data_IF_423963315525
#
_entry.id   IF_423963315525
#
_cell.length_a   1.000
_cell.length_b   1.000
_cell.length_c   1.000
_cell.angle_alpha   90.00
_cell.angle_beta   90.00
_cell.angle_gamma   90.00
#
_symmetry.space_group_name_H-M   'P 1'
#
loop_
_entity.id
_entity.type
_entity.pdbx_description
1 polymer ?
#
# COMPACT_ATOMS: atom_id res chain seq x y z
N UNK A 1 34.72 9.86 19.29
CA UNK A 1 33.65 9.49 18.35
C UNK A 1 32.54 10.44 19.75
N UNK A 2 32.17 10.93 20.00
CA UNK A 2 31.11 11.39 20.59
C UNK A 2 29.87 10.91 21.56
N UNK A 3 30.19 10.36 22.33
CA UNK A 3 28.68 9.44 22.87
C UNK A 3 27.59 10.35 22.97
N UNK A 4 26.95 10.53 22.03
CA UNK A 4 25.86 11.73 22.78
C UNK A 4 24.41 10.32 22.90
N UNK A 5 24.12 10.65 23.47
CA UNK A 5 22.48 10.23 24.21
C UNK A 5 21.36 10.20 22.57
N UNK A 6 20.88 9.29 22.19
CA UNK A 6 20.21 9.27 20.99
C UNK A 6 18.70 10.06 21.62
N UNK A 7 18.66 10.76 20.52
CA UNK A 7 17.65 12.17 20.44
C UNK A 7 15.88 11.16 20.92
N UNK A 8 15.72 10.06 20.48
CA UNK A 8 14.63 8.81 20.47
C UNK A 8 14.87 7.93 19.93
N UNK A 9 14.18 6.96 19.65
CA UNK A 9 14.13 5.61 18.80
C UNK A 9 12.72 6.00 17.60
N UNK A 10 13.58 5.79 16.35
CA UNK A 10 12.33 5.88 15.70
C UNK A 10 11.96 4.45 14.71
N UNK A 11 10.79 3.85 14.42
CA UNK A 11 10.79 2.93 13.73
C UNK A 11 10.22 3.87 12.35
N UNK A 12 11.11 2.88 11.34
CA UNK A 12 10.82 3.48 9.75
C UNK A 12 10.24 2.16 9.06
N UNK A 13 8.98 2.07 8.60
CA UNK A 13 8.23 1.26 7.53
C UNK A 13 8.53 2.16 6.15
N UNK A 14 8.94 1.13 5.57
CA UNK A 14 9.23 1.12 4.03
C UNK A 14 11.03 1.72 3.95
N UNK A 15 11.25 1.07 4.99
CA UNK A 15 13.10 1.73 5.66
C UNK A 15 14.00 1.20 4.06
N UNK A 16 13.44 -0.08 3.54
CA UNK A 16 14.54 -0.57 2.24
C UNK A 16 13.95 0.44 0.70
N UNK A 17 12.99 1.14 0.83
CA UNK A 17 12.78 2.08 -0.25
C UNK A 17 13.73 3.14 -0.74
N UNK A 18 13.22 3.73 -1.54
CA UNK A 18 13.72 5.14 -2.18
C UNK A 18 13.92 6.28 -1.32
N UNK A 19 13.13 6.56 -0.82
CA UNK A 19 13.02 7.56 0.49
C UNK A 19 13.33 7.20 1.84
N UNK A 20 13.55 5.65 2.21
CA UNK A 20 13.26 5.32 3.40
C UNK A 20 15.29 4.56 3.64
N UNK A 21 15.64 4.70 2.54
CA UNK A 21 17.09 4.27 2.77
C UNK A 21 17.66 5.52 2.84
N UNK A 22 17.44 6.78 2.03
CA UNK A 22 18.26 8.14 2.32
C UNK A 22 17.47 8.63 3.80
N UNK A 23 16.59 8.52 4.76
CA UNK A 23 16.33 9.06 5.61
C UNK A 23 16.97 8.09 6.47
N UNK A 24 17.38 6.81 6.34
CA UNK A 24 17.79 6.31 7.13
C UNK A 24 19.39 6.94 7.53
N UNK A 25 20.32 7.13 6.47
CA UNK A 25 21.49 8.01 6.56
C UNK A 25 21.42 9.48 7.22
N UNK A 26 20.38 10.19 6.96
CA UNK A 26 20.16 11.43 7.55
C UNK A 26 19.57 11.23 9.52
N UNK A 27 19.17 10.07 9.64
CA UNK A 27 18.76 9.66 11.07
C UNK A 27 19.86 9.48 11.87
N UNK A 28 20.82 10.12 12.00
CA UNK A 28 21.95 9.47 12.74
C UNK A 28 22.22 9.77 13.99
N UNK A 29 21.42 11.11 14.48
CA UNK A 29 21.25 11.33 15.93
C UNK A 29 20.29 10.13 16.74
N UNK A 30 19.67 9.48 16.53
CA UNK A 30 18.42 8.38 16.47
C UNK A 30 19.29 7.25 16.57
N UNK A 31 18.22 6.50 17.81
CA UNK A 31 18.37 4.92 17.41
C UNK A 31 16.66 4.87 16.23
N UNK A 32 17.78 3.92 15.19
CA UNK A 32 16.61 3.63 14.44
C UNK A 32 15.82 2.29 14.05
N UNK A 33 14.94 1.57 14.21
CA UNK A 33 14.24 0.82 14.20
C UNK A 33 14.07 0.42 12.27
N UNK A 34 14.54 -0.09 11.47
CA UNK A 34 14.24 -0.12 10.27
C UNK A 34 13.31 -1.88 10.35
N UNK A 35 12.14 -1.64 9.53
CA UNK A 35 11.56 -2.68 8.97
C UNK A 35 11.50 -3.28 7.58
N UNK A 36 12.00 -4.46 7.66
CA UNK A 36 12.20 -5.11 6.37
C UNK A 36 11.40 -5.92 5.82
N UNK A 37 10.79 -6.59 4.75
CA UNK A 37 10.30 -7.87 4.73
C UNK A 37 11.00 -8.86 4.48
N UNK A 38 12.33 -8.97 3.82
CA UNK A 38 13.20 -9.80 3.20
C UNK A 38 14.80 -8.96 3.65
N UNK A 39 15.29 -10.07 4.10
CA UNK A 39 16.97 -9.15 4.76
C UNK A 39 17.08 -9.15 3.45
N UNK A 40 17.30 -8.03 3.10
CA UNK A 40 18.32 -7.22 1.85
C UNK A 40 18.25 -5.56 2.25
N UNK A 41 19.58 -5.70 3.70
CA UNK A 41 19.99 -4.61 3.94
C UNK A 41 21.22 -3.92 2.56
N UNK A 42 20.61 -2.52 2.10
CA UNK A 42 21.20 -1.68 1.20
C UNK A 42 22.93 -1.35 1.85
N UNK A 43 23.92 -1.42 0.56
CA UNK A 43 25.07 -1.68 0.71
C UNK A 43 25.76 -0.62 1.82
N UNK A 44 25.09 0.69 1.49
CA UNK A 44 25.43 1.91 2.06
C UNK A 44 24.86 1.86 3.53
N UNK A 45 24.61 0.61 3.72
CA UNK A 45 23.74 1.04 5.33
C UNK A 45 23.99 -0.45 6.30
N UNK A 46 25.17 -1.02 5.33
CA UNK A 46 25.61 -2.33 6.42
C UNK A 46 26.29 -2.15 7.74
N UNK A 47 26.98 -0.94 7.91
CA UNK A 47 28.01 -0.71 8.72
C UNK A 47 27.03 0.53 9.60
N UNK A 48 26.35 0.46 9.57
CA UNK A 48 25.42 1.46 10.06
C UNK A 48 25.11 1.28 11.47
N UNK A 49 25.53 1.27 12.83
CA UNK A 49 25.43 0.76 14.25
C UNK A 49 24.06 1.47 14.83
N UNK A 50 23.56 2.47 14.59
CA UNK A 50 22.56 3.15 14.90
C UNK A 50 21.01 2.54 14.72
N UNK A 51 21.19 1.71 13.64
CA UNK A 51 20.03 1.49 12.93
C UNK A 51 19.83 -0.68 13.24
N UNK A 52 18.86 -0.98 13.80
CA UNK A 52 18.33 -2.12 13.85
C UNK A 52 17.48 -2.76 12.97
N UNK A 53 17.51 -3.33 12.36
CA UNK A 53 17.13 -4.08 10.93
C UNK A 53 16.36 -5.40 11.79
N UNK A 54 14.88 -5.35 11.59
CA UNK A 54 13.74 -6.18 12.25
C UNK A 54 13.16 -6.77 11.00
N UNK A 55 12.93 -8.40 10.65
CA UNK A 55 12.27 -8.50 9.66
C UNK A 55 10.62 -8.28 9.98
N UNK A 56 9.87 -8.03 9.35
CA UNK A 56 8.41 -7.68 9.20
C UNK A 56 7.89 -7.62 8.02
N UNK A 57 6.81 -8.39 7.72
CA UNK A 57 5.78 -8.65 6.44
C UNK A 57 4.64 -7.99 7.10
N UNK A 58 4.15 -6.69 6.81
CA UNK A 58 3.69 -5.27 7.04
C UNK A 58 1.71 -6.17 6.99
N UNK A 59 1.55 -7.17 6.35
CA UNK A 59 -0.09 -7.36 6.47
C UNK A 59 0.22 -8.91 7.91
N UNK A 60 1.02 -8.68 8.46
CA UNK A 60 0.96 -9.37 10.13
C UNK A 60 1.17 -8.06 10.69
N UNK A 61 -0.12 -8.18 11.76
CA UNK A 61 -0.42 -7.25 12.65
C UNK A 61 0.44 -7.41 13.78
N UNK A 62 0.53 -8.89 13.93
CA UNK A 62 1.50 -10.10 14.99
C UNK A 62 2.88 -9.42 14.88
N UNK A 63 3.65 -9.49 13.45
CA UNK A 63 4.90 -9.25 13.30
C UNK A 63 5.48 -7.39 13.56
N UNK A 64 4.38 -6.52 13.37
CA UNK A 64 4.44 -5.39 13.18
C UNK A 64 4.10 -5.12 15.07
N UNK A 65 3.70 -5.49 15.65
CA UNK A 65 3.74 -5.52 17.16
C UNK A 65 4.65 -5.86 17.76
N UNK A 66 5.59 -7.10 17.54
CA UNK A 66 6.34 -7.64 17.28
C UNK A 66 7.64 -6.63 17.46
N UNK A 67 7.73 -6.51 15.83
CA UNK A 67 8.92 -5.36 15.65
C UNK A 67 8.97 -4.04 15.55
N UNK A 68 7.93 -3.05 16.37
CA UNK A 68 7.46 -2.11 16.43
C UNK A 68 8.07 -1.82 18.10
N UNK A 69 8.37 -2.71 18.62
CA UNK A 69 8.65 -2.74 20.39
C UNK A 69 9.64 -1.54 20.67
N UNK A 70 9.64 -0.78 21.34
CA UNK A 70 10.38 -0.20 22.24
C UNK A 70 10.95 1.40 21.06
N UNK A 71 9.86 1.74 20.22
CA UNK A 71 10.09 2.89 19.23
C UNK A 71 8.95 4.02 19.94
N UNK A 72 9.47 5.56 19.70
CA UNK A 72 8.72 6.26 20.63
C UNK A 72 7.69 7.05 19.21
N UNK A 73 8.78 7.27 18.19
CA UNK A 73 8.30 7.93 16.84
C UNK A 73 8.25 6.57 15.65
N UNK A 74 7.03 6.90 14.86
CA UNK A 74 7.44 6.08 13.31
C UNK A 74 7.29 6.97 12.51
N UNK A 75 8.29 6.74 11.36
CA UNK A 75 7.07 7.21 9.87
C UNK A 75 7.19 6.07 9.06
N UNK A 76 6.12 6.65 8.88
CA UNK A 76 5.59 5.18 7.44
C UNK A 76 5.59 5.88 6.15
N UNK A 77 6.05 5.04 5.19
CA UNK A 77 6.95 5.66 3.66
C UNK A 77 6.26 4.56 3.24
N UNK A 78 5.84 3.73 3.46
CA UNK A 78 5.19 2.17 2.57
C UNK A 78 3.94 2.53 1.47
N UNK A 79 4.27 2.22 0.26
CA UNK A 79 3.02 2.19 -1.04
C UNK A 79 2.85 0.90 -1.74
N UNK A 80 2.00 0.27 -1.61
CA UNK A 80 1.78 -1.15 -2.39
C UNK A 80 1.47 -1.27 -3.96
N UNK A 81 2.42 -0.54 -4.74
CA UNK A 81 2.06 -0.89 -5.96
C UNK A 81 2.45 -2.20 -7.15
N UNK A 82 3.46 -2.76 -5.98
CA UNK A 82 3.89 -4.15 -6.36
C UNK A 82 2.94 -5.17 -5.73
N UNK A 83 3.00 -6.30 -6.55
CA UNK A 83 2.30 -7.85 -5.93
C UNK A 83 3.17 -8.18 -4.92
N UNK A 84 2.83 -8.78 -3.86
CA UNK A 84 3.05 -9.32 -2.33
C UNK A 84 3.36 -10.52 -2.47
N UNK A 85 3.04 -11.46 -3.55
CA UNK A 85 2.52 -12.95 -3.02
C UNK A 85 2.64 -13.57 -5.24
N UNK A 86 2.47 -14.72 -5.01
CA UNK A 86 2.60 -15.40 -6.31
C UNK A 86 0.90 -14.92 -7.08
N UNK A 87 0.50 -15.10 -6.39
CA UNK A 87 -1.15 -14.41 -6.53
C UNK A 87 -1.75 -13.47 -5.78
N UNK A 88 -1.58 -12.35 -6.07
CA UNK A 88 -2.21 -10.87 -5.74
C UNK A 88 -3.36 -10.63 -6.52
N UNK A 89 -4.49 -11.27 -5.77
CA UNK A 89 -6.03 -10.30 -5.80
C UNK A 89 -6.19 -9.32 -5.08
N UNK A 90 -5.92 -8.10 -5.37
CA UNK A 90 -5.99 -7.06 -4.89
C UNK A 90 -5.91 -5.53 -5.08
N UNK A 91 -7.09 -4.51 -5.04
CA UNK A 91 -6.06 -3.46 -5.40
C UNK A 91 -4.93 -2.78 -4.64
N UNK A 92 -4.34 -2.30 -5.10
CA UNK A 92 -3.23 -1.39 -4.87
C UNK A 92 -3.82 -0.61 -3.41
N UNK A 93 -4.99 0.26 -3.67
CA UNK A 93 -5.44 0.87 -2.45
C UNK A 93 -5.90 0.35 -1.26
N UNK A 94 -6.79 -1.00 -1.75
CA UNK A 94 -6.97 -1.95 -0.27
C UNK A 94 -6.25 -2.62 0.43
N UNK A 95 -4.90 -2.88 -0.52
CA UNK A 95 -3.61 -3.60 0.14
C UNK A 95 -2.81 -1.68 1.13
N UNK A 96 -2.69 -0.99 0.38
CA UNK A 96 -1.98 0.21 0.99
C UNK A 96 -3.24 0.32 2.31
N UNK A 97 -4.31 0.13 2.12
CA UNK A 97 -5.12 0.34 3.32
C UNK A 97 -5.37 -0.59 4.39
N UNK A 98 -5.24 -2.10 4.36
CA UNK A 98 -4.83 -2.77 4.86
C UNK A 98 -3.39 -2.78 5.62
N UNK A 99 -2.80 -2.49 5.07
CA UNK A 99 -1.23 -2.15 5.46
C UNK A 99 -1.16 -1.11 6.71
N UNK A 100 -1.84 -0.17 6.17
CA UNK A 100 -2.19 1.41 7.21
C UNK A 100 -2.64 0.86 8.13
N UNK A 101 -3.53 0.41 8.47
CA UNK A 101 -4.33 -0.68 10.03
C UNK A 101 -4.10 -1.04 10.50
N UNK A 102 -3.01 -2.08 10.22
CA UNK A 102 -2.24 -2.86 10.86
C UNK A 102 -0.97 -2.19 11.35
N UNK A 103 -0.72 -1.13 10.65
CA UNK A 103 0.66 -0.15 11.21
C UNK A 103 -0.31 0.33 12.35
N UNK A 104 -1.10 0.66 12.16
CA UNK A 104 -1.67 2.25 13.20
C UNK A 104 -1.90 1.37 14.72
N UNK A 105 -2.63 0.08 14.23
CA UNK A 105 -2.64 -0.98 15.47
C UNK A 105 -1.90 -1.42 16.03
N UNK A 106 -0.44 -1.56 15.66
CA UNK A 106 0.39 -1.97 16.47
C UNK A 106 1.35 -0.77 16.81
N UNK A 107 0.81 0.76 16.52
CA UNK A 107 1.39 1.75 16.86
C UNK A 107 0.80 2.14 18.24
N UNK A 108 -0.30 2.08 18.28
CA UNK A 108 -1.30 1.86 19.53
C UNK A 108 -1.02 1.08 20.64
N UNK A 109 -0.57 -0.06 20.17
CA UNK A 109 -0.17 -1.57 21.31
C UNK A 109 0.88 -0.91 21.95
N UNK A 110 2.20 -0.76 21.05
CA UNK A 110 3.13 -0.14 21.63
C UNK A 110 3.66 1.05 21.87
N UNK A 111 2.53 1.98 22.29
CA UNK A 111 2.38 2.88 22.67
C UNK A 111 3.38 4.23 22.21
N UNK A 112 3.36 4.09 20.78
CA UNK A 112 3.91 5.43 19.48
C UNK A 112 3.35 6.65 20.30
N UNK A 113 4.08 7.52 20.24
CA UNK A 113 3.51 8.67 20.59
C UNK A 113 3.42 9.77 19.52
N UNK A 114 3.97 9.22 18.41
CA UNK A 114 3.80 10.04 17.17
C UNK A 114 4.04 9.49 15.32
N UNK A 115 3.31 9.77 14.81
CA UNK A 115 3.47 9.23 13.28
C UNK A 115 4.01 10.45 12.28
N UNK A 116 4.74 10.42 11.69
CA UNK A 116 4.93 10.85 10.30
C UNK A 116 4.58 10.49 9.07
N UNK A 117 4.05 10.71 8.28
CA UNK A 117 3.71 9.81 6.57
C UNK A 117 3.84 10.50 5.78
N UNK A 118 4.94 10.00 4.93
CA UNK A 118 4.92 10.67 3.50
C UNK A 118 3.79 10.33 2.28
N UNK A 119 3.12 11.08 2.11
CA UNK A 119 1.56 11.00 1.55
C UNK A 119 2.08 11.60 -0.12
N UNK A 120 0.78 11.74 -0.95
CA UNK A 120 1.08 12.65 -2.02
C UNK A 120 0.11 13.66 -1.84
N UNK A 121 0.41 15.23 -2.94
CA UNK A 121 -0.35 15.98 -3.22
C UNK A 121 -1.62 15.40 -3.11
N UNK A 122 -2.84 16.48 -2.68
CA UNK A 122 -4.62 15.70 -3.13
C UNK A 122 -4.80 17.48 -3.06
N UNK A 123 -5.42 17.12 -4.75
CA UNK A 123 -5.94 18.63 -5.77
C UNK A 123 -6.91 19.31 -5.04
N UNK A 124 -7.24 19.83 -5.28
CA UNK A 124 -8.97 21.01 -4.98
C UNK A 124 -9.64 20.25 -6.20
N UNK A 125 -9.32 19.40 -6.54
CA UNK A 125 -10.45 18.54 -7.32
C UNK A 125 -11.62 17.68 -6.84
N UNK A 126 -12.62 18.12 -6.91
CA UNK A 126 -14.00 17.17 -6.76
C UNK A 126 -13.58 15.77 -6.93
N UNK A 127 -13.26 14.66 -8.02
CA UNK A 127 -12.50 13.70 -8.37
C UNK A 127 -11.42 13.10 -8.05
N UNK A 128 -10.98 12.75 -7.11
CA UNK A 128 -9.51 12.16 -6.87
C UNK A 128 -8.80 10.86 -7.79
N UNK A 129 -8.08 10.70 -8.48
CA UNK A 129 -7.70 9.36 -9.16
C UNK A 129 -7.92 7.95 -8.17
N UNK A 130 -7.71 7.14 -8.33
CA UNK A 130 -7.32 6.01 -7.32
C UNK A 130 -6.10 5.81 -7.01
N UNK A 131 -5.03 6.24 -7.38
CA UNK A 131 -3.95 6.66 -6.94
C UNK A 131 -3.90 7.94 -5.66
N UNK A 132 -3.95 9.15 -5.62
CA UNK A 132 -4.43 9.88 -4.95
C UNK A 132 -5.79 9.69 -3.59
N UNK A 133 -6.21 8.88 -4.19
CA UNK A 133 -7.72 8.34 -2.88
C UNK A 133 -7.30 7.64 -2.15
N UNK A 134 -6.56 6.49 -2.88
CA UNK A 134 -5.35 5.70 -1.49
C UNK A 134 -4.81 6.24 -0.87
N UNK A 135 -3.89 7.39 -1.37
CA UNK A 135 -3.18 8.04 -0.41
C UNK A 135 -3.56 9.19 0.49
N UNK A 136 -4.73 9.10 0.22
CA UNK A 136 -5.56 10.30 0.82
C UNK A 136 -6.17 9.39 2.36
N UNK A 137 -6.79 7.97 1.61
CA UNK A 137 -7.53 6.94 2.52
C UNK A 137 -6.62 6.43 3.55
N UNK A 138 -5.09 6.18 3.57
CA UNK A 138 -4.14 5.89 3.95
C UNK A 138 -3.89 6.95 5.15
N UNK A 139 -3.41 8.70 4.60
CA UNK A 139 -3.34 9.68 5.33
C UNK A 139 -4.88 9.30 6.64
N UNK A 140 -5.84 9.29 5.96
CA UNK A 140 -7.17 9.02 7.14
C UNK A 140 -7.18 7.81 8.14
N UNK A 141 -6.65 6.67 7.93
CA UNK A 141 -6.35 5.47 8.16
C UNK A 141 -5.12 6.15 10.04
N UNK A 142 -4.06 6.51 9.17
CA UNK A 142 -3.17 7.04 9.90
C UNK A 142 -3.41 8.32 11.15
N UNK A 143 -4.44 9.30 10.80
CA UNK A 143 -5.48 10.18 12.03
C UNK A 143 -6.50 9.51 12.16
N UNK A 144 -6.97 8.75 12.18
CA UNK A 144 -8.44 8.35 12.55
C UNK A 144 -7.12 6.84 14.10
N UNK A 145 -6.27 6.96 14.12
CA UNK A 145 -5.60 6.11 15.01
C UNK A 145 -5.32 7.20 16.58
N UNK A 146 -5.50 8.63 16.38
CA UNK A 146 -5.54 9.06 17.50
C UNK A 146 -4.26 9.53 18.12
N UNK A 147 -3.31 8.85 17.40
CA UNK A 147 -1.55 8.94 17.68
C UNK A 147 -1.83 10.34 16.89
N UNK A 148 -0.71 11.63 16.93
CA UNK A 148 -0.43 12.67 16.22
C UNK A 148 0.23 12.53 15.30
N UNK A 149 -0.46 12.87 14.19
CA UNK A 149 0.06 12.67 12.69
C UNK A 149 0.68 13.77 12.37
N UNK A 150 1.96 13.99 11.69
CA UNK A 150 2.32 14.92 11.22
C UNK A 150 2.24 14.31 9.23
N UNK A 151 1.81 14.64 8.48
CA UNK A 151 1.34 14.68 7.20
C UNK A 151 2.74 15.20 6.26
N UNK A 152 3.34 14.63 5.22
CA UNK A 152 4.08 15.44 4.29
C UNK A 152 3.21 15.12 3.53
N UNK A 153 2.98 15.82 1.94
CA UNK A 153 2.41 15.28 1.09
C UNK A 153 3.30 15.90 0.02
N UNK A 154 4.28 15.66 -1.22
CA UNK A 154 4.58 15.44 -2.02
C UNK A 154 4.17 14.91 -3.36
N UNK A 155 4.48 16.18 -4.63
CA UNK A 155 3.75 15.91 -5.70
C UNK A 155 5.25 14.69 -6.43
N UNK A 156 5.88 15.04 -7.66
CA UNK A 156 7.02 14.87 -8.33
C UNK A 156 8.12 14.49 -7.40
N UNK A 157 8.87 13.58 -6.83
CA UNK A 157 9.93 13.46 -6.12
C UNK A 157 11.09 13.34 -7.35
N UNK A 158 12.12 14.04 -7.66
CA UNK A 158 13.22 14.12 -8.30
C UNK A 158 14.30 13.19 -7.82
N UNK A 159 14.61 12.44 -7.69
CA UNK A 159 15.60 11.26 -7.35
C UNK A 159 15.88 9.85 -7.67
N UNK A 160 17.33 9.79 -7.57
CA UNK A 160 17.95 8.64 -8.45
C UNK A 160 17.62 7.36 -7.36
N UNK A 161 16.77 6.33 -8.18
CA UNK A 161 16.33 5.52 -7.52
C UNK A 161 14.24 5.52 -7.59
N UNK A 162 13.76 6.84 -7.30
CA UNK A 162 12.55 6.75 -7.33
C UNK A 162 11.98 6.75 -8.87
N UNK A 163 10.42 5.42 -8.68
CA UNK A 163 10.37 4.96 -9.80
C UNK A 163 9.33 6.16 -11.05
N UNK A 164 9.06 7.69 -10.27
CA UNK A 164 8.56 8.27 -11.31
C UNK A 164 9.31 9.01 -11.97
N UNK A 165 11.00 9.47 -11.12
CA UNK A 165 11.85 10.00 -11.87
C UNK A 165 12.36 9.53 -13.34
N UNK A 166 13.11 7.80 -12.60
CA UNK A 166 13.61 6.98 -13.46
C UNK A 166 12.45 6.77 -14.46
N UNK A 167 11.10 6.41 -14.42
CA UNK A 167 10.42 6.71 -15.76
C UNK A 167 10.12 7.25 -16.90
N UNK A 168 10.22 8.74 -16.18
CA UNK A 168 9.75 10.11 -17.16
C UNK A 168 11.84 9.86 -17.70
N UNK A 169 12.77 9.79 -16.50
CA UNK A 169 14.25 10.03 -17.43
C UNK A 169 14.47 8.60 -19.00
N UNK A 170 14.07 7.30 -18.55
CA UNK A 170 13.74 6.77 -19.58
C UNK A 170 13.01 7.27 -20.60
N UNK A 171 12.05 7.38 -20.46
CA UNK A 171 11.04 8.29 -21.37
C UNK A 171 11.55 9.05 -22.67
N UNK A 172 12.42 10.05 -21.69
CA UNK A 172 12.60 11.29 -22.82
C UNK A 172 14.40 10.37 -23.29
N UNK A 173 15.19 9.27 -22.98
CA UNK A 173 16.25 9.30 -23.07
C UNK A 173 16.33 8.37 -24.32
N UNK A 174 15.27 7.50 -24.48
CA UNK A 174 15.20 6.56 -25.14
C UNK A 174 13.80 6.89 -26.46
N UNK A 175 12.83 7.90 -25.80
CA UNK A 175 12.07 8.17 -27.35
C UNK A 175 12.35 9.80 -28.11
N UNK A 176 12.77 9.96 -29.12
CA UNK A 176 12.99 11.25 -30.21
C UNK A 176 11.56 11.51 -30.50
N UNK A 177 10.51 11.01 -30.05
CA UNK A 177 9.06 11.69 -30.37
C UNK A 177 8.25 11.30 -29.68
N UNK A 178 7.37 12.08 -28.49
CA UNK A 178 6.56 11.81 -28.05
C UNK A 178 5.22 12.20 -27.85
N UNK A 179 4.07 11.29 -28.50
CA UNK A 179 2.92 11.97 -28.39
C UNK A 179 2.44 11.75 -26.62
N UNK A 180 1.80 12.89 -26.59
CA UNK A 180 1.40 12.52 -24.51
C UNK A 180 0.07 13.22 -24.98
N UNK A 181 -0.07 12.31 -24.14
CA UNK A 181 -1.96 12.83 -23.45
C UNK A 181 -2.40 14.64 -23.00
N UNK A 182 -3.18 15.40 -23.43
CA UNK A 182 -3.15 16.76 -22.83
C UNK A 182 -2.74 17.08 -21.41
N UNK A 183 -2.92 16.15 -20.65
CA UNK A 183 -2.81 16.54 -19.39
C UNK A 183 -1.35 16.44 -18.93
N UNK A 184 -0.44 16.35 -20.04
CA UNK A 184 1.15 16.76 -19.96
C UNK A 184 1.71 17.93 -19.46
N UNK A 185 0.16 19.12 -20.13
CA UNK A 185 0.39 20.43 -19.86
C UNK A 185 0.10 21.24 -18.50
N UNK A 186 -0.45 19.71 -17.56
CA UNK A 186 -1.31 20.50 -16.47
C UNK A 186 0.48 20.87 -15.62
N UNK A 187 0.35 21.72 -14.28
CA UNK A 187 1.21 22.56 -13.50
C UNK A 187 1.76 21.74 -12.60
N UNK A 188 2.54 21.31 -12.40
CA UNK A 188 3.38 20.78 -11.20
C UNK A 188 4.58 21.41 -10.53
N UNK A 189 4.56 20.89 -9.13
CA UNK A 189 6.08 22.09 -8.88
C UNK A 189 7.12 20.33 -7.74
N UNK A 190 7.60 20.38 -8.66
CA UNK A 190 8.62 18.88 -8.47
C UNK A 190 10.16 19.23 -7.21
N UNK A 191 9.90 18.28 -6.38
CA UNK A 191 10.74 18.41 -5.45
C UNK A 191 12.09 17.15 -5.21
N UNK A 192 13.29 18.06 -4.81
CA UNK A 192 14.53 17.41 -4.99
C UNK A 192 14.14 16.10 -4.07
N UNK A 193 14.79 14.59 -3.86
CA UNK A 193 14.60 14.03 -2.81
C UNK A 193 15.21 14.38 -1.83
N UNK A 194 16.84 15.22 -1.62
CA UNK A 194 17.17 15.64 -0.42
C UNK A 194 16.27 16.80 0.22
N UNK A 195 15.60 17.58 -0.34
CA UNK A 195 14.74 18.75 0.10
C UNK A 195 13.34 17.65 1.44
N UNK A 196 13.16 16.66 0.50
CA UNK A 196 12.07 15.45 0.97
C UNK A 196 12.40 15.34 2.40
N UNK A 197 13.74 14.82 2.55
CA UNK A 197 14.18 14.20 3.50
C UNK A 197 14.85 15.21 4.87
N UNK A 198 15.46 16.49 3.91
CA UNK A 198 15.60 17.71 5.18
C UNK A 198 13.93 17.98 5.71
N UNK A 199 13.55 17.71 4.81
CA UNK A 199 11.37 18.31 5.87
C UNK A 199 11.40 16.99 6.71
N UNK A 200 11.40 16.11 6.13
CA UNK A 200 11.39 14.94 6.90
C UNK A 200 12.18 15.00 8.69
N UNK A 201 13.34 15.25 8.47
CA UNK A 201 14.22 15.47 9.57
C UNK A 201 13.58 16.51 10.70
N UNK A 202 13.53 18.01 9.49
CA UNK A 202 12.85 18.64 9.88
C UNK A 202 11.72 18.52 10.80
N UNK A 203 10.51 17.88 10.39
CA UNK A 203 8.95 17.60 11.46
C UNK A 203 9.94 16.70 12.53
N UNK A 204 10.68 16.03 12.39
CA UNK A 204 11.15 14.98 13.31
C UNK A 204 11.60 15.73 14.71
N UNK A 205 12.48 16.43 14.46
CA UNK A 205 12.99 17.52 15.39
C UNK A 205 11.80 18.52 15.99
N UNK A 206 10.74 18.92 15.83
CA UNK A 206 10.13 19.61 15.85
C UNK A 206 8.73 19.51 15.93
N UNK A 207 8.58 19.83 17.15
CA UNK A 207 7.48 18.76 17.60
C UNK A 207 5.90 19.43 17.61
N UNK A 208 5.96 20.89 17.45
CA UNK A 208 4.97 22.06 16.62
C UNK A 208 4.31 21.33 15.42
N UNK A 209 5.12 20.58 14.57
CA UNK A 209 4.55 19.49 13.70
C UNK A 209 3.16 19.16 13.67
N UNK A 210 3.29 18.79 15.11
CA UNK A 210 2.70 17.41 15.13
C UNK A 210 0.87 17.63 14.80
N UNK A 211 -0.11 16.89 14.26
CA UNK A 211 -1.38 17.38 14.15
C UNK A 211 -1.65 17.69 12.55
N UNK A 212 -0.27 18.14 12.31
CA UNK A 212 -0.69 19.00 11.08
C UNK A 212 -0.34 18.32 9.56
N UNK A 213 -0.17 18.88 8.44
CA UNK A 213 -0.51 18.23 7.13
C UNK A 213 0.16 19.20 6.29
N UNK A 214 1.44 19.23 5.81
CA UNK A 214 2.27 20.00 5.11
C UNK A 214 2.24 19.43 3.25
N UNK A 215 2.02 20.55 2.24
CA UNK A 215 2.94 20.32 1.56
C UNK A 215 4.20 20.58 0.69
N UNK A 216 4.96 19.78 0.05
CA UNK A 216 6.12 19.67 -0.28
C UNK A 216 6.35 20.17 -1.74
N UNK A 217 6.84 21.30 -2.52
CA UNK A 217 7.17 21.53 -3.14
C UNK A 217 8.53 22.26 -3.52
N UNK A 218 8.97 22.17 -4.88
CA UNK A 218 10.60 23.06 -5.00
C UNK A 218 9.93 23.88 -5.37
N UNK A 219 10.93 24.73 -5.79
CA UNK A 219 11.04 26.27 -6.14
C UNK A 219 10.27 26.16 -7.22
N UNK A 220 10.31 25.64 -8.71
CA UNK A 220 10.46 26.00 -9.94
C UNK A 220 8.27 25.44 -10.54
N UNK A 221 7.69 26.19 -10.71
CA UNK A 221 6.37 26.01 -11.39
C UNK A 221 6.67 25.69 -12.70
N UNK A 222 6.28 24.42 -13.42
CA UNK A 222 6.15 23.91 -14.96
C UNK A 222 5.37 22.68 -15.19
N UNK A 223 5.13 22.53 -16.28
CA UNK A 223 4.48 21.65 -17.24
C UNK A 223 5.31 20.05 -17.34
N UNK A 224 4.59 18.96 -16.89
CA UNK A 224 4.90 17.33 -17.51
C UNK A 224 5.97 17.77 -18.50
N UNK A 225 5.54 18.42 -19.57
CA UNK A 225 6.27 18.63 -20.63
C UNK A 225 7.71 19.43 -20.65
N UNK A 226 7.19 20.58 -20.12
CA UNK A 226 8.54 21.65 -19.72
C UNK A 226 9.45 20.56 -19.04
N UNK A 227 9.76 19.77 -18.37
CA UNK A 227 9.82 18.63 -16.84
C UNK A 227 10.64 17.77 -18.05
N UNK A 228 10.16 17.46 -18.87
CA UNK A 228 10.26 16.39 -19.58
C UNK A 228 11.59 16.94 -21.10
N UNK A 229 11.24 18.19 -21.08
CA UNK A 229 12.19 19.17 -22.25
C UNK A 229 13.49 19.53 -21.47
N UNK A 230 13.71 19.80 -20.54
CA UNK A 230 14.62 20.51 -19.87
C UNK A 230 15.51 18.67 -19.18
N UNK A 231 14.84 18.03 -19.26
CA UNK A 231 15.57 16.78 -18.96
C UNK A 231 16.26 16.45 -20.15
N UNK A 232 15.70 16.87 -21.33
CA UNK A 232 16.24 16.35 -22.72
C UNK A 232 17.89 17.20 -23.19
N UNK A 233 16.86 18.49 -22.54
CA UNK A 233 18.23 19.52 -22.86
C UNK A 233 19.57 19.18 -22.14
N UNK A 234 19.10 18.96 -21.03
CA UNK A 234 20.67 18.22 -20.01
C UNK A 234 21.07 17.09 -20.16
N UNK A 235 20.51 16.15 -20.90
CA UNK A 235 20.65 14.92 -21.90
C UNK A 235 21.67 14.79 -23.45
N UNK A 236 21.32 16.29 -23.22
CA UNK A 236 21.85 16.66 -25.11
C UNK A 236 21.02 16.26 -26.07
N UNK A 237 19.83 16.27 -25.87
CA UNK A 237 19.09 15.38 -27.01
C UNK A 237 18.14 16.50 -27.26
N UNK A 238 17.44 16.18 -28.34
CA UNK A 238 16.20 16.94 -29.16
C UNK A 238 15.30 16.14 -28.94
N UNK A 239 14.27 16.18 -28.24
CA UNK A 239 12.62 15.48 -28.22
C UNK A 239 11.90 16.46 -28.49
N UNK A 240 11.21 15.93 -29.14
CA UNK A 240 9.35 16.28 -30.27
C UNK A 240 8.17 16.16 -29.23
N UNK A 241 7.55 16.72 -28.51
CA UNK A 241 6.61 16.25 -27.76
C UNK A 241 5.34 17.26 -28.37
N UNK A 242 4.56 16.45 -29.01
CA UNK A 242 2.80 16.34 -28.92
C UNK A 242 2.11 16.58 -28.23
N UNK A 243 1.44 17.50 -27.89
CA UNK A 243 0.17 17.06 -26.66
C UNK A 243 -1.10 16.51 -27.81
N UNK A 244 -1.79 15.67 -27.23
CA UNK A 244 -2.89 15.43 -27.70
C UNK A 244 -4.13 15.16 -27.14
N UNK A 245 -5.39 15.48 -27.65
CA UNK A 245 -6.59 15.60 -26.50
C UNK A 245 -6.82 14.46 -26.38
N UNK A 246 -7.17 13.47 -26.81
CA UNK A 246 -7.93 11.96 -26.90
C UNK A 246 -6.57 11.24 -26.77
N UNK A 247 -5.95 10.37 -25.60
CA UNK A 247 -5.61 9.29 -25.01
C UNK A 247 -5.88 8.27 -24.19
N UNK A 248 -5.90 6.82 -24.91
CA UNK A 248 -6.07 5.60 -24.22
C UNK A 248 -5.23 5.55 -22.95
N UNK A 249 -5.94 5.19 -21.79
CA UNK A 249 -4.76 5.33 -20.79
C UNK A 249 -4.28 3.54 -20.85
N UNK A 250 -4.51 3.08 -21.74
CA UNK A 250 -4.19 1.24 -21.80
C UNK A 250 -3.13 1.22 -22.77
N UNK A 251 -3.09 2.26 -23.97
CA UNK A 251 -2.02 2.12 -24.95
C UNK A 251 -1.19 2.84 -24.43
N UNK A 252 -1.33 4.08 -23.25
CA UNK A 252 -0.14 4.77 -22.77
C UNK A 252 0.62 3.89 -21.52
N UNK A 253 -0.01 3.16 -21.00
CA UNK A 253 0.44 1.67 -20.10
C UNK A 253 1.32 1.02 -20.84
N UNK A 254 0.74 0.45 -22.26
CA UNK A 254 1.45 -0.09 -23.18
C UNK A 254 2.83 -0.07 -23.17
N UNK A 255 2.66 1.44 -23.81
CA UNK A 255 3.96 2.12 -24.41
C UNK A 255 5.18 2.48 -23.30
N UNK A 256 4.82 3.01 -22.77
CA UNK A 256 5.15 3.23 -21.49
C UNK A 256 6.15 2.02 -20.74
N UNK A 257 5.32 0.66 -20.28
CA UNK A 257 6.20 -0.55 -19.94
C UNK A 257 6.83 -0.99 -21.16
N UNK A 258 6.76 -1.00 -22.80
CA UNK A 258 8.11 -1.09 -24.01
C UNK A 258 9.42 -0.50 -23.53
N UNK A 259 9.17 0.51 -23.07
CA UNK A 259 10.03 1.93 -23.06
C UNK A 259 10.85 1.67 -21.69
N UNK A 260 10.52 1.32 -20.28
CA UNK A 260 10.83 1.75 -19.64
C UNK A 260 11.17 0.03 -18.64
N UNK A 261 10.09 -1.08 -19.40
CA UNK A 261 10.65 -2.29 -18.44
C UNK A 261 9.34 -2.23 -17.33
N UNK A 262 9.34 -1.16 -16.53
CA UNK A 262 8.18 -1.24 -16.00
C UNK A 262 7.23 -1.65 -15.77
N UNK A 263 6.25 -2.55 -14.64
CA UNK A 263 5.33 -3.78 -15.04
C UNK A 263 3.84 -2.04 -14.88
N UNK A 264 2.99 -3.14 -15.25
CA UNK A 264 1.28 -2.29 -15.63
C UNK A 264 0.36 -1.69 -14.01
N UNK A 265 1.17 -2.28 -13.01
CA UNK A 265 0.69 -2.39 -11.99
C UNK A 265 1.15 -0.98 -11.41
N UNK A 266 2.41 -0.82 -11.79
CA UNK A 266 3.32 0.76 -11.18
C UNK A 266 2.94 1.64 -11.86
N UNK A 267 2.96 1.62 -13.70
CA UNK A 267 2.81 2.34 -14.26
C UNK A 267 1.25 2.80 -14.27
N UNK A 268 0.35 2.65 -14.25
CA UNK A 268 -1.05 2.55 -14.10
C UNK A 268 -1.89 3.31 -13.26
N UNK A 269 -1.65 3.48 -12.15
CA UNK A 269 -1.68 4.43 -11.09
C UNK A 269 -0.84 5.82 -10.53
N UNK A 270 0.27 5.58 -11.44
CA UNK A 270 1.52 6.85 -11.41
C UNK A 270 0.65 7.99 -12.66
N UNK A 271 0.49 6.93 -13.97
CA UNK A 271 -0.12 7.91 -15.02
C UNK A 271 -1.36 8.31 -14.82
N UNK A 272 -2.16 7.62 -13.82
CA UNK A 272 -3.69 8.09 -13.87
C UNK A 272 -3.75 9.35 -12.91
N UNK A 273 -2.65 9.22 -11.95
CA UNK A 273 -2.43 10.82 -10.86
C UNK A 273 -2.18 12.20 -11.84
N UNK A 274 -1.06 11.49 -12.61
CA UNK A 274 -0.49 12.76 -13.39
C UNK A 274 -1.79 13.93 -13.95
N UNK A 275 -3.15 13.10 -14.10
CA UNK A 275 -4.28 14.19 -14.58
C UNK A 275 -4.63 15.36 -13.79
N UNK A 276 -4.32 15.36 -12.43
CA UNK A 276 -4.60 16.34 -12.22
C UNK A 276 -3.12 17.44 -11.84
N UNK A 277 -3.73 18.62 -11.27
CA UNK A 277 -2.56 19.69 -11.25
C UNK A 277 -1.89 19.31 -9.86
N UNK A 278 -0.97 19.15 -9.89
CA UNK A 278 -0.26 18.91 -8.55
C UNK A 278 0.90 19.89 -8.47
N UNK A 279 -0.05 21.20 -7.74
CA UNK A 279 0.32 22.20 -6.99
C UNK A 279 0.25 21.71 -5.51
N UNK A 280 1.33 22.78 -4.96
CA UNK A 280 0.92 22.54 -3.23
C UNK A 280 -0.26 23.75 -2.93
N UNK A 281 -1.17 23.45 -1.60
CA UNK A 281 -1.51 24.46 -0.84
C UNK A 281 -0.75 25.48 -0.49
N UNK A 282 -0.64 26.80 -1.11
CA UNK A 282 0.35 27.65 -0.40
C UNK A 282 -0.01 27.90 1.27
N UNK A 283 -1.39 27.62 1.78
CA UNK A 283 -1.64 27.57 3.45
C UNK A 283 -1.11 26.47 3.88
N UNK A 284 -0.30 25.60 3.26
CA UNK A 284 -0.08 24.46 3.97
C UNK A 284 1.45 24.24 3.47
N UNK A 285 2.10 25.01 2.57
CA UNK A 285 3.55 24.56 2.12
C UNK A 285 4.51 24.63 2.99
N UNK A 286 5.70 23.53 3.51
CA UNK A 286 6.41 23.63 4.42
C UNK A 286 7.57 24.64 4.15
N UNK A 287 7.93 25.63 4.75
CA UNK A 287 8.75 26.23 4.71
C UNK A 287 10.22 26.08 5.61
N UNK A 288 10.79 25.73 5.24
CA UNK A 288 12.02 25.78 6.57
C UNK A 288 12.75 26.87 6.94
N UNK A 289 12.89 27.30 7.97
CA UNK A 289 13.71 28.89 8.46
C UNK A 289 15.05 28.49 7.73
N UNK A 290 15.32 29.38 6.69
CA UNK A 290 16.97 29.59 6.53
C UNK A 290 17.64 28.34 5.96
N UNK A 291 16.79 27.51 4.86
CA UNK A 291 16.89 26.56 4.13
C UNK A 291 17.00 26.81 2.64
N UNK A 292 17.57 26.46 1.74
CA UNK A 292 16.95 27.05 0.27
C UNK A 292 17.06 25.63 -0.48
N UNK A 293 15.80 25.83 -0.76
CA UNK A 293 15.22 24.34 -1.54
C UNK A 293 16.22 24.00 -2.96
N UNK A 294 16.23 23.10 -3.04
CA UNK A 294 17.10 23.06 -4.91
C UNK A 294 16.23 23.49 -6.16
N UNK A 295 16.69 24.22 -7.14
CA UNK A 295 16.17 24.12 -8.47
C UNK A 295 15.96 22.80 -9.13
N UNK A 296 15.12 23.05 -10.14
CA UNK A 296 14.85 21.67 -10.79
C UNK A 296 16.10 21.47 -11.30
N UNK A 297 16.90 22.44 -12.11
CA UNK A 297 18.21 22.54 -13.21
C UNK A 297 19.14 21.94 -12.30
N UNK A 298 19.37 22.06 -10.68
CA UNK A 298 19.95 21.32 -9.95
C UNK A 298 20.41 20.37 -9.26
N UNK A 299 18.53 19.74 -9.68
CA UNK A 299 18.02 18.77 -8.85
C UNK A 299 18.97 17.32 -10.08
N UNK A 300 18.34 18.13 -11.57
CA UNK A 300 18.20 17.02 -12.43
C UNK A 300 19.34 17.11 -12.69
N UNK A 301 20.87 17.85 -12.79
CA UNK A 301 22.14 17.50 -12.62
C UNK A 301 22.99 16.91 -11.85
N UNK A 302 21.95 16.99 -10.60
CA UNK A 302 23.13 15.79 -9.96
C UNK A 302 22.09 14.51 -9.97
N UNK A 303 21.12 14.35 -9.66
CA UNK A 303 19.95 13.35 -9.53
C UNK A 303 20.65 12.47 -10.92
N UNK A 304 20.84 12.64 -12.51
CA UNK A 304 20.99 12.02 -13.55
C UNK A 304 22.34 11.52 -13.32
N UNK A 305 23.67 11.88 -12.22
CA UNK A 305 24.24 11.77 -12.55
C UNK A 305 24.83 10.32 -11.66
N UNK A 306 23.97 10.51 -10.61
CA UNK A 306 23.54 9.15 -9.65
C UNK A 306 22.86 8.38 -10.60
N UNK A 307 21.96 8.41 -10.94
CA UNK A 307 20.91 7.59 -11.86
C UNK A 307 21.74 6.52 -12.53
N UNK A 308 21.23 5.09 -12.26
CA UNK A 308 21.29 3.71 -11.89
C UNK A 308 19.82 2.96 -12.54
N UNK A 309 19.89 2.87 -13.58
CA UNK A 309 18.41 2.23 -14.20
C UNK A 309 18.32 0.86 -13.55
N UNK A 310 17.36 0.90 -12.51
CA UNK A 310 17.50 0.00 -11.70
C UNK A 310 15.73 -0.35 -11.91
N UNK A 311 14.75 0.08 -12.29
CA UNK A 311 13.18 -0.65 -12.60
C UNK A 311 12.98 -1.85 -12.58
N UNK A 312 13.53 -2.32 -13.70
CA UNK A 312 13.36 -3.36 -14.31
C UNK A 312 14.44 -5.02 -14.06
N UNK A 313 14.99 -4.96 -13.02
CA UNK A 313 15.92 -5.26 -12.25
C UNK A 313 14.82 -5.06 -10.87
N UNK A 314 14.68 -4.81 -10.17
CA UNK A 314 14.17 -4.59 -9.45
C UNK A 314 12.61 -4.89 -9.21
N UNK A 315 11.83 -5.42 -10.23
CA UNK A 315 10.55 -5.89 -10.84
C UNK A 315 10.56 -7.47 -10.93
N UNK A 316 11.87 -7.77 -11.68
CA UNK A 316 12.63 -9.40 -11.83
C UNK A 316 12.74 -10.04 -10.31
N UNK A 317 13.47 -9.26 -9.72
CA UNK A 317 13.45 -9.76 -8.54
C UNK A 317 12.27 -10.03 -7.19
N UNK A 318 11.43 -8.66 -7.54
CA UNK A 318 10.38 -8.83 -6.73
C UNK A 318 9.22 -10.11 -6.98
N UNK A 319 9.06 -10.20 -8.33
CA UNK A 319 8.22 -11.25 -9.03
C UNK A 319 9.27 -12.89 -8.83
N UNK A 320 10.25 -12.96 -8.69
CA UNK A 320 11.02 -13.82 -8.72
C UNK A 320 10.91 -14.16 -7.14
N UNK A 321 10.83 -13.87 -6.59
CA UNK A 321 10.98 -14.12 -4.62
C UNK A 321 9.17 -14.62 -4.63
N UNK A 322 8.27 -13.76 -5.31
CA UNK A 322 6.76 -13.95 -4.82
C UNK A 322 6.50 -15.28 -5.25
N UNK A 323 6.88 -15.47 -6.83
CA UNK A 323 6.84 -16.84 -7.33
C UNK A 323 7.30 -18.18 -6.39
N UNK A 324 8.97 -18.50 -5.61
CA UNK A 324 9.08 -18.96 -4.92
C UNK A 324 8.38 -19.08 -3.47
N UNK A 325 7.96 -18.11 -2.70
CA UNK A 325 7.19 -17.93 -1.55
C UNK A 325 5.61 -19.07 -2.56
N UNK A 326 4.94 -19.11 -2.99
CA UNK A 326 4.05 -19.87 -3.59
C UNK A 326 2.76 -19.52 -2.50
N UNK A 327 2.41 -18.55 -2.50
CA UNK A 327 1.31 -17.74 -1.64
C UNK A 327 0.43 -16.93 -2.50
N UNK A 328 -0.96 -17.20 -1.89
CA UNK A 328 -1.97 -16.40 -2.48
C UNK A 328 -1.87 -15.13 -0.86
N UNK A 329 -2.43 -14.35 -1.75
CA UNK A 329 -3.24 -12.86 -0.88
C UNK A 329 -4.62 -12.62 -2.02
N UNK A 330 -5.20 -12.37 -1.32
CA UNK A 330 -6.71 -11.31 -1.63
C UNK A 330 -6.98 -10.60 -1.20
N UNK A 331 -7.60 -9.24 -1.13
CA UNK A 331 -7.88 -8.06 -0.55
C UNK A 331 -9.15 -7.56 -1.04
N UNK A 332 -10.23 -7.76 -0.51
CA UNK A 332 -11.74 -7.14 -1.44
C UNK A 332 -11.98 -6.21 -0.12
N UNK A 333 -12.26 -4.60 -0.70
CA UNK A 333 -12.72 -3.86 -0.44
C UNK A 333 -15.02 -4.22 -0.64
N UNK A 334 -15.68 -4.51 0.26
CA UNK A 334 -17.32 -4.16 0.23
C UNK A 334 -17.62 -3.39 1.36
N UNK A 335 -19.26 -3.20 1.02
CA UNK A 335 -19.51 -2.13 1.58
C UNK A 335 -19.98 -2.67 2.81
N UNK A 336 -19.94 -2.07 3.58
CA UNK A 336 -20.53 -2.30 5.53
C UNK A 336 -22.05 -1.47 5.58
N UNK A 337 -22.79 -2.17 5.77
CA UNK A 337 -24.35 -1.63 5.86
C UNK A 337 -24.44 -0.75 7.41
N UNK A 338 -25.04 0.11 7.40
CA UNK A 338 -25.34 1.34 8.53
C UNK A 338 -25.75 0.26 9.90
N UNK A 339 -24.55 0.83 10.99
CA UNK A 339 -24.72 -0.40 12.10
C UNK A 339 -24.37 -1.61 12.18
N UNK A 340 -23.56 -1.96 11.39
CA UNK A 340 -23.04 -3.10 11.41
C UNK A 340 -21.29 -2.82 11.43
N UNK A 341 -21.12 -3.86 11.88
CA UNK A 341 -19.17 -4.04 11.70
C UNK A 341 -18.81 -5.37 11.44
N UNK A 342 -17.66 -5.61 11.51
CA UNK A 342 -16.79 -6.90 11.08
C UNK A 342 -16.91 -7.88 11.89
N UNK A 343 -17.24 -8.02 12.96
CA UNK A 343 -17.86 -9.23 13.76
C UNK A 343 -19.46 -9.60 12.95
N UNK A 344 -20.31 -8.61 12.61
CA UNK A 344 -21.81 -8.39 11.82
C UNK A 344 -21.51 -9.44 10.33
N UNK A 345 -19.81 -8.58 9.81
CA UNK A 345 -20.23 -9.46 8.55
C UNK A 345 -19.72 -10.66 8.56
N UNK A 346 -18.55 -10.58 9.02
CA UNK A 346 -17.75 -12.15 9.23
C UNK A 346 -18.99 -13.38 9.57
N UNK A 347 -20.01 -12.79 10.34
CA UNK A 347 -21.23 -14.04 10.77
C UNK A 347 -21.97 -14.11 9.55
N UNK A 348 -22.33 -13.15 9.56
CA UNK A 348 -23.35 -12.80 7.85
C UNK A 348 -22.43 -13.84 6.46
N UNK A 349 -20.98 -13.44 6.32
CA UNK A 349 -20.80 -14.52 5.20
C UNK A 349 -20.87 -15.79 5.64
N UNK A 350 -20.65 -16.41 6.81
CA UNK A 350 -20.75 -18.31 7.55
C UNK A 350 -22.16 -18.43 7.08
N UNK A 351 -23.37 -17.45 7.37
CA UNK A 351 -24.65 -17.72 7.21
C UNK A 351 -25.24 -17.37 5.47
N UNK A 352 -24.52 -16.80 4.52
CA UNK A 352 -24.94 -16.30 3.72
C UNK A 352 -23.90 -17.74 2.24
N UNK A 353 -22.85 -18.04 3.04
CA UNK A 353 -22.19 -18.80 1.75
C UNK A 353 -23.26 -20.05 1.85
N UNK A 354 -23.49 -20.80 2.44
CA UNK A 354 -23.97 -22.12 2.39
C UNK A 354 -25.21 -22.15 1.97
N UNK A 355 -25.95 -20.96 2.41
CA UNK A 355 -27.70 -20.73 1.75
C UNK A 355 -27.52 -20.49 -0.30
N UNK A 356 -26.39 -19.65 -0.31
CA UNK A 356 -26.33 -19.13 -1.90
C UNK A 356 -25.76 -20.26 -2.76
N UNK A 357 -25.05 -21.44 -1.77
CA UNK A 357 -24.39 -22.56 -2.74
C UNK A 357 -25.48 -23.81 -2.40
N UNK A 358 -26.97 -23.72 -2.07
CA UNK A 358 -27.75 -24.61 -1.44
C UNK A 358 -27.77 -25.39 -2.99
N UNK A 359 -28.04 -26.71 -2.94
CA UNK A 359 -27.75 -27.46 -1.85
C UNK A 359 -26.34 -27.99 -1.80
N UNK A 360 -25.52 -27.72 -2.54
CA UNK A 360 -24.07 -28.19 -2.72
C UNK A 360 -23.20 -27.84 -1.53
N UNK A 361 -23.67 -26.99 -0.84
CA UNK A 361 -22.44 -26.66 0.52
C UNK A 361 -23.43 -26.64 1.89
N UNK A 362 -22.63 -27.04 2.76
CA UNK A 362 -23.18 -26.96 4.14
C UNK A 362 -21.92 -26.33 5.56
N UNK A 363 -22.40 -25.53 6.12
CA UNK A 363 -21.43 -25.28 7.16
C UNK A 363 -21.88 -25.90 8.02
N UNK A 364 -20.36 -26.21 9.21
CA UNK A 364 -21.26 -26.77 10.54
C UNK A 364 -20.04 -25.75 11.08
N UNK A 365 -20.49 -25.06 12.44
CA UNK A 365 -19.88 -23.93 13.19
C UNK A 365 -20.23 -24.64 14.69
N UNK A 366 -18.86 -25.74 15.14
CA UNK A 366 -18.41 -25.55 16.35
C UNK A 366 -18.33 -23.97 17.06
N UNK A 367 -18.01 -23.84 18.58
CA UNK A 367 -17.65 -22.54 19.28
C UNK A 367 -16.76 -22.07 18.56
N UNK A 368 -15.60 -22.62 18.24
CA UNK A 368 -14.51 -22.05 17.29
C UNK A 368 -14.09 -22.41 16.34
N UNK A 369 -14.06 -23.18 15.54
CA UNK A 369 -14.24 -23.73 14.33
C UNK A 369 -15.31 -24.23 13.24
N UNK A 370 -14.90 -23.50 11.87
CA UNK A 370 -16.17 -23.62 11.32
C UNK A 370 -15.68 -24.43 10.26
N UNK A 371 -15.97 -25.61 9.55
CA UNK A 371 -16.31 -26.67 8.44
C UNK A 371 -16.67 -26.05 7.61
N UNK A 372 -16.29 -26.31 6.50
CA UNK A 372 -17.11 -26.10 5.18
C UNK A 372 -17.12 -27.37 4.59
N UNK A 373 -18.29 -28.40 3.86
CA UNK A 373 -18.34 -29.22 3.21
C UNK A 373 -19.26 -29.26 2.15
N UNK A 374 -19.20 -30.19 0.91
CA UNK A 374 -20.10 -30.56 0.33
C UNK A 374 -21.02 -31.12 1.23
N UNK A 375 -22.42 -31.73 0.90
CA UNK A 375 -23.22 -32.27 0.71
C UNK A 375 -22.95 -33.86 0.94
N UNK A 376 -22.34 -33.93 -0.54
CA UNK A 376 -21.87 -35.52 -0.81
C UNK A 376 -20.21 -35.70 -0.24
N UNK A 377 -19.46 -35.04 0.57
CA UNK A 377 -18.01 -35.32 0.93
C UNK A 377 -18.44 -35.59 2.12
N UNK A 378 -17.62 -36.67 2.56
CA UNK A 378 -17.35 -36.71 4.27
C UNK A 378 -16.40 -35.47 4.96
N UNK A 379 -14.95 -35.39 3.89
CA UNK A 379 -14.16 -34.30 3.97
C UNK A 379 -14.34 -33.42 4.13
N UNK A 380 -14.02 -32.45 4.69
CA UNK A 380 -14.14 -30.97 4.92
C UNK A 380 -13.39 -30.43 4.15
N UNK A 381 -13.80 -28.77 3.03
CA UNK A 381 -13.39 -28.37 2.41
C UNK A 381 -12.32 -27.71 2.49
N UNK A 382 -13.07 -26.71 3.41
CA UNK A 382 -12.07 -25.79 4.33
C UNK A 382 -12.46 -25.77 5.87
N UNK A 383 -11.26 -25.76 6.63
CA UNK A 383 -11.71 -25.20 8.04
C UNK A 383 -11.23 -23.94 8.42
N UNK A 384 -11.90 -23.39 9.04
CA UNK A 384 -11.78 -22.13 9.78
C UNK A 384 -11.54 -22.18 11.33
N UNK A 385 -10.65 -21.80 11.91
CA UNK A 385 -10.78 -21.28 13.15
C UNK A 385 -10.34 -20.07 14.07
N UNK A 386 -11.43 -19.36 14.63
CA UNK A 386 -11.61 -18.19 14.99
C UNK A 386 -10.51 -17.87 15.61
N UNK A 387 -10.19 -17.19 16.10
CA UNK A 387 -8.58 -16.02 16.49
C UNK A 387 -9.18 -15.68 17.70
N UNK A 388 -10.27 -15.82 19.07
CA UNK A 388 -10.68 -15.21 20.07
C UNK A 388 -9.90 -14.29 20.43
N UNK A 389 -8.48 -14.49 20.92
CA UNK A 389 -7.53 -13.22 21.00
C UNK A 389 -7.31 -12.36 20.59
N UNK A 390 -7.70 -12.62 19.19
CA UNK A 390 -7.13 -11.60 17.67
C UNK A 390 -8.29 -11.48 17.05
N UNK A 391 -9.65 -11.46 17.37
CA UNK A 391 -10.68 -10.53 17.25
C UNK A 391 -11.06 -9.92 18.01
N UNK A 392 -11.99 -8.90 17.31
CA UNK A 392 -12.72 -7.74 17.86
C UNK A 392 -13.91 -7.12 17.38
N UNK A 393 -14.61 -6.53 17.61
CA UNK A 393 -15.81 -6.02 17.08
C UNK A 393 -15.72 -5.43 15.67
N UNK A 394 -14.73 -4.58 15.38
CA UNK A 394 -14.33 -4.09 13.78
C UNK A 394 -13.43 -5.20 13.47
N UNK A 395 -12.80 -6.02 13.90
CA UNK A 395 -11.78 -7.10 13.10
C UNK A 395 -11.90 -8.53 13.23
N UNK A 396 -11.99 -9.18 12.64
CA UNK A 396 -12.42 -11.24 12.82
C UNK A 396 -11.41 -11.93 12.24
N UNK A 397 -10.74 -12.66 12.86
CA UNK A 397 -9.52 -12.82 12.79
C UNK A 397 -9.75 -14.56 12.10
N UNK A 398 -9.77 -15.31 11.25
CA UNK A 398 -9.75 -17.03 11.24
C UNK A 398 -8.90 -17.32 10.57
N UNK A 399 -7.88 -18.43 11.21
CA UNK A 399 -7.02 -18.87 10.87
C UNK A 399 -7.55 -19.91 9.86
N UNK A 400 -6.36 -20.62 8.64
CA UNK A 400 -6.82 -21.65 7.83
C UNK A 400 -6.10 -22.65 8.10
N UNK A 401 -6.82 -23.85 9.29
CA UNK A 401 -6.22 -24.92 9.60
C UNK A 401 -6.37 -25.98 8.84
N UNK A 402 -6.79 -26.13 7.52
CA UNK A 402 -7.04 -27.26 6.79
C UNK A 402 -8.01 -27.28 5.71
N UNK A 403 -8.33 -28.38 5.01
CA UNK A 403 -9.29 -28.78 4.91
C UNK A 403 -8.70 -29.14 2.94
N UNK A 404 -9.57 -29.56 2.49
CA UNK A 404 -9.08 -30.04 0.70
C UNK A 404 -8.62 -29.06 -0.17
N UNK A 405 -9.28 -27.60 0.19
CA UNK A 405 -8.60 -26.65 -0.60
C UNK A 405 -7.45 -26.48 -0.24
N UNK A 406 -7.14 -26.47 1.33
CA UNK A 406 -5.55 -25.87 1.75
C UNK A 406 -4.49 -27.65 1.32
N UNK A 407 -3.27 -26.51 0.98
CA UNK A 407 -2.03 -27.71 0.68
C UNK A 407 -1.52 -28.07 2.55
N UNK A 408 -0.99 -29.21 2.25
CA UNK A 408 -0.66 -30.17 3.72
C UNK A 408 0.62 -28.65 4.20
N UNK A 409 1.55 -27.93 3.20
CA UNK A 409 2.45 -27.41 3.70
C UNK A 409 2.12 -25.80 3.99
N UNK A 410 0.94 -25.20 4.03
CA UNK A 410 -0.05 -24.17 4.23
C UNK A 410 0.77 -23.72 5.35
N UNK A 411 1.22 -22.28 5.35
CA UNK A 411 1.57 -21.89 6.43
C UNK A 411 0.90 -21.44 7.52
N UNK A 412 1.51 -21.28 9.27
CA UNK A 412 0.96 -21.72 9.84
C UNK A 412 -0.17 -20.10 10.21
N UNK A 413 0.29 -18.84 9.78
CA UNK A 413 -0.25 -17.43 9.86
C UNK A 413 -1.35 -17.26 8.44
N UNK A 414 -1.81 -18.55 7.71
CA UNK A 414 -2.27 -18.55 6.58
C UNK A 414 -3.72 -18.47 7.32
N UNK A 415 -4.82 -16.87 6.73
CA UNK A 415 -6.07 -16.62 7.30
C UNK A 415 -6.98 -15.94 6.49
N UNK A 416 -7.85 -16.21 6.82
CA UNK A 416 -8.67 -15.02 6.31
C UNK A 416 -9.59 -14.19 7.24
N UNK A 417 -9.40 -12.87 7.17
CA UNK A 417 -10.30 -11.71 7.77
C UNK A 417 -11.51 -10.82 7.42
N UNK A 418 -12.16 -10.43 8.48
CA UNK A 418 -13.20 -9.07 8.10
C UNK A 418 -12.50 -8.17 8.86
N UNK A 419 -12.55 -6.92 8.25
CA UNK A 419 -11.52 -6.02 8.88
C UNK A 419 -12.37 -4.25 8.60
N UNK A 420 -12.99 -3.70 9.76
CA UNK A 420 -13.36 -2.64 9.34
C UNK A 420 -12.39 -1.48 9.03
N UNK A 421 -12.61 -0.57 8.45
CA UNK A 421 -11.68 0.25 7.47
C UNK A 421 -12.43 1.81 7.66
N UNK A 422 -11.75 2.81 7.34
CA UNK A 422 -12.18 4.27 7.36
C UNK A 422 -13.51 4.64 7.93
N UNK A 423 -13.20 4.13 9.64
CA UNK A 423 -14.31 4.71 10.34
C UNK A 423 -15.73 4.29 9.61
N UNK A 424 -15.74 3.01 9.82
CA UNK A 424 -17.24 1.84 9.56
C UNK A 424 -17.60 2.40 8.32
N UNK A 425 -17.09 2.73 7.13
CA UNK A 425 -17.29 2.89 5.96
C UNK A 425 -17.77 1.62 5.35
N UNK A 426 -16.70 1.15 5.26
CA UNK A 426 -16.08 -0.55 4.28
C UNK A 426 -15.63 -1.54 5.33
N UNK A 427 -15.79 -2.74 4.90
CA UNK A 427 -15.02 -3.88 4.97
C UNK A 427 -14.17 -4.42 4.14
N UNK A 428 -12.77 -4.91 4.76
CA UNK A 428 -11.50 -5.79 3.99
C UNK A 428 -12.31 -7.15 4.35
N UNK A 429 -12.64 -7.96 3.39
CA UNK A 429 -12.01 -9.41 3.06
C UNK A 429 -10.89 -9.89 2.94
N UNK A 430 -9.91 -10.12 3.36
CA UNK A 430 -8.69 -10.39 2.93
C UNK A 430 -7.80 -12.29 3.14
N UNK A 431 -7.74 -12.67 2.34
CA UNK A 431 -7.02 -13.84 2.63
C UNK A 431 -5.14 -13.14 2.47
N UNK A 432 -4.86 -13.86 3.48
CA UNK A 432 -3.39 -13.95 3.76
C UNK A 432 -2.75 -15.05 4.04
N UNK A 433 -1.25 -15.15 3.07
CA UNK A 433 -0.52 -16.43 2.71
C UNK A 433 -1.34 -17.84 2.40
N UNK A 434 -1.86 -17.73 1.55
CA UNK A 434 -2.94 -19.11 1.57
C UNK A 434 -2.10 -19.83 0.82
N UNK A 435 -1.87 -21.13 1.24
CA UNK A 435 -1.24 -22.13 0.20
C UNK A 435 -1.94 -23.17 -0.69
N UNK A 436 -2.43 -22.90 -1.86
CA UNK A 436 -3.34 -23.93 -2.34
C UNK A 436 -3.12 -25.59 -2.65
N UNK A 437 -4.21 -26.57 -2.76
CA UNK A 437 -3.56 -27.96 -2.37
C UNK A 437 -3.69 -27.78 -4.19
N UNK A 438 -4.56 -27.47 -5.04
CA UNK A 438 -4.36 -27.91 -6.49
C UNK A 438 -3.20 -27.07 -7.43
N UNK A 439 -2.64 -28.08 -8.37
CA UNK A 439 -1.87 -27.44 -9.21
C UNK A 439 -2.01 -25.77 -9.07
N UNK A 440 -0.94 -24.97 -9.63
CA UNK A 440 -1.04 -23.81 -9.71
C UNK A 440 -1.60 -22.89 -10.73
N UNK A 441 -1.55 -23.58 -12.15
CA UNK A 441 -2.22 -23.43 -13.10
C UNK A 441 -4.00 -23.80 -13.11
N UNK A 442 -4.23 -24.29 -12.50
CA UNK A 442 -5.91 -25.19 -12.06
C UNK A 442 -5.85 -24.04 -11.57
N UNK A 443 -5.22 -23.99 -10.37
CA UNK A 443 -5.85 -23.04 -9.60
C UNK A 443 -6.17 -21.42 -9.69
N UNK A 444 -5.05 -21.10 -10.20
CA UNK A 444 -5.21 -19.38 -10.99
C UNK A 444 -6.94 -19.53 -12.03
N UNK A 445 -7.21 -20.39 -12.53
CA UNK A 445 -8.17 -20.48 -13.62
C UNK A 445 -9.73 -21.29 -12.94
N UNK A 446 -9.53 -21.72 -12.13
CA UNK A 446 -10.66 -22.13 -11.32
C UNK A 446 -10.93 -21.70 -9.55
N UNK A 447 -10.46 -22.02 -8.45
CA UNK A 447 -10.80 -21.58 -7.84
C UNK A 447 -10.52 -19.83 -7.30
N UNK A 448 -9.80 -19.55 -7.81
CA UNK A 448 -9.27 -18.15 -7.94
C UNK A 448 -10.45 -16.99 -8.17
N UNK A 449 -10.42 -17.74 -9.49
CA UNK A 449 -11.85 -16.63 -10.06
C UNK A 449 -12.88 -16.77 -9.52
N UNK A 450 -13.41 -18.35 -9.09
CA UNK A 450 -14.10 -18.81 -7.89
C UNK A 450 -14.45 -17.48 -6.53
N UNK A 451 -13.46 -17.72 -6.55
CA UNK A 451 -13.04 -16.51 -4.84
C UNK A 451 -13.94 -15.70 -5.48
N UNK A 452 -13.02 -14.53 -6.16
CA UNK A 452 -13.70 -13.54 -6.82
C UNK A 452 -14.92 -12.93 -7.01
N UNK A 453 -15.54 -14.03 -7.86
CA UNK A 453 -16.77 -14.31 -7.80
C UNK A 453 -17.81 -14.76 -6.54
N UNK A 454 -17.37 -14.84 -5.66
CA UNK A 454 -17.89 -15.18 -4.41
C UNK A 454 -17.92 -13.70 -3.88
N UNK A 455 -17.07 -13.20 -4.17
CA UNK A 455 -16.40 -11.70 -3.04
C UNK A 455 -17.59 -10.49 -3.72
N UNK A 456 -17.50 -10.68 -4.90
CA UNK A 456 -18.73 -9.71 -5.69
C UNK A 456 -19.75 -10.17 -5.33
N UNK A 457 -20.61 -11.32 -4.86
CA UNK A 457 -21.78 -11.77 -4.84
C UNK A 457 -22.20 -11.44 -3.58
N UNK A 458 -21.27 -11.55 -2.50
CA UNK A 458 -21.39 -11.23 -1.30
C UNK A 458 -21.37 -9.77 -0.72
N UNK A 459 -20.50 -8.97 -1.91
CA UNK A 459 -20.92 -7.54 -1.44
C UNK A 459 -21.79 -7.05 -2.29
N UNK A 460 -22.69 -7.89 -2.94
CA UNK A 460 -23.82 -7.77 -3.73
C UNK A 460 -24.78 -7.88 -2.72
N UNK A 461 -24.73 -8.68 -2.00
CA UNK A 461 -25.90 -9.01 -0.80
C UNK A 461 -25.78 -8.49 0.29
N UNK A 462 -24.64 -7.79 0.43
CA UNK A 462 -24.14 -6.58 2.07
C UNK A 462 -25.23 -5.48 1.68
N UNK A 463 -24.91 -4.72 0.35
CA UNK A 463 -25.90 -3.77 -0.23
C UNK A 463 -27.54 -4.12 -0.19
N UNK A 464 -27.96 -5.08 -0.81
CA UNK A 464 -29.37 -5.34 -1.04
C UNK A 464 -30.12 -6.05 0.22
N UNK A 465 -29.36 -6.35 1.38
CA UNK A 465 -29.82 -7.48 2.34
C UNK A 465 -30.44 -8.52 2.10
N UNK A 466 -30.75 -9.28 2.88
CA UNK A 466 -31.77 -10.55 2.84
C UNK A 466 -32.84 -10.26 2.17
N UNK A 467 -32.46 -10.85 0.84
CA UNK A 467 -33.98 -11.30 -0.10
C UNK A 467 -35.13 -11.42 0.81
N UNK A 468 -36.23 -10.74 1.02
CA UNK A 468 -37.59 -11.27 1.60
C UNK A 468 -38.18 -12.18 1.97
N UNK A 469 -37.66 -13.35 0.98
CA UNK A 469 -38.40 -14.58 0.36
C UNK A 469 -37.63 -15.47 1.54
N UNK A 470 -36.76 -14.76 2.15
CA UNK A 470 -35.43 -15.89 3.04
C UNK A 470 -35.99 -15.47 4.69
N UNK A 471 -35.96 -14.77 5.18
CA UNK A 471 -36.45 -14.37 6.57
C UNK A 471 -37.70 -15.47 7.27
N UNK A 472 -38.26 -16.13 6.71
CA UNK A 472 -39.61 -17.00 6.60
C UNK A 472 -39.01 -18.79 6.76
N UNK A 473 -38.51 -19.45 7.12
CA UNK A 473 -38.01 -20.50 7.99
C UNK A 473 -36.65 -20.87 8.18
N UNK A 474 -36.17 -20.78 8.93
CA UNK A 474 -35.81 -21.99 10.12
C UNK A 474 -36.42 -21.92 11.93
N UNK A 475 -36.81 -22.73 12.41
CA UNK A 475 -36.64 -22.84 14.06
C UNK A 475 -35.55 -22.95 14.99
N UNK A 476 -35.44 -22.50 15.64
CA UNK A 476 -34.29 -22.59 16.69
C UNK A 476 -33.08 -21.76 16.76
N UNK A 477 -33.17 -19.85 17.01
CA UNK A 477 -32.67 -19.14 17.72
C UNK A 477 -33.11 -18.01 18.33
N UNK A 478 -33.60 -18.38 19.54
CA UNK A 478 -33.75 -17.31 20.58
C UNK A 478 -32.52 -16.44 20.74
N UNK A 479 -33.24 -15.29 20.32
CA UNK A 479 -32.36 -14.00 20.92
C UNK A 479 -33.01 -14.00 22.46
N UNK A 480 -31.59 -14.03 23.42
CA UNK A 480 -31.11 -13.91 24.44
C UNK A 480 -30.23 -12.26 24.45
#
# INVERSE_FOLDING_TARGET
MQNSKPKGTILVAGATGFIGQRLLLALKDYKVIALQRYQNIPPALKDATHIEWRQCDLFSLLQIEEASAGADTAVYLVHSMLPSARLSQANFSDTDLILADNFVRACRKNGIQRILYLGGIIPFEESLSPHLQSRWEVEETLRASGIPLTSLRAGLIIGAGGSSFEMMYLLVKRLPFMLCPHWTTHSLRPIDVRDVIASLCYCLDHPETQGHTYDLAGPDTLTYRDLMLKTAELLGKKRWIVAVPFFNPRLSVLWVRIITGASPTLIKPLVESLRSNMLPDARRQLLIPYYTYQTLDESLAHEMKELKPTLSKTHKTIRKRSHEASLVRSVQRLHLPAGHNAEWAAHEYLRWLPHFFFPFLMVQSDETICRFRFFFLRKSLLRLKLSTTRSSPDRQLFYIVGGLLASKDNPKDSRLEFREVLNGKYILAAIHNFSPSLPWYIYKYTQAVIHLWVMRRFDYHLQHGPRSKWSKQVPGYSQK
#
